data_IF_569263196078
#
_entry.id   IF_569263196078
#
_cell.length_a   1.000
_cell.length_b   1.000
_cell.length_c   1.000
_cell.angle_alpha   90.00
_cell.angle_beta   90.00
_cell.angle_gamma   90.00
#
_symmetry.space_group_name_H-M   'P 1'
#
loop_
_entity.id
_entity.type
_entity.pdbx_description
1 polymer ?
#
# COMPACT_ATOMS: atom_id res chain seq x y z
N UNK A 1 14.00 -16.69 -20.12
CA UNK A 1 14.85 -16.22 -19.33
C UNK A 1 14.40 -16.48 -18.09
N UNK A 2 15.08 -16.86 -17.11
CA UNK A 2 15.18 -16.89 -15.72
C UNK A 2 15.48 -15.58 -15.33
N UNK A 3 14.48 -14.80 -14.81
CA UNK A 3 14.68 -13.35 -14.15
C UNK A 3 15.63 -13.98 -12.60
N UNK A 4 16.47 -13.57 -12.99
CA UNK A 4 17.23 -13.75 -11.35
C UNK A 4 17.24 -12.59 -10.64
N UNK A 5 16.90 -12.55 -9.03
CA UNK A 5 16.47 -11.62 -8.35
C UNK A 5 17.90 -11.40 -7.63
N UNK A 6 18.54 -9.87 -7.70
CA UNK A 6 19.76 -9.44 -6.97
C UNK A 6 19.33 -9.54 -5.48
N UNK A 7 20.13 -9.78 -4.37
CA UNK A 7 19.69 -9.03 -3.24
C UNK A 7 21.20 -8.09 -3.19
N UNK A 8 20.64 -6.57 -2.38
CA UNK A 8 21.57 -5.94 -2.22
C UNK A 8 20.84 -5.15 -0.42
N UNK A 9 21.26 -5.65 0.47
CA UNK A 9 20.96 -4.97 1.42
C UNK A 9 19.54 -4.45 1.94
N UNK A 10 18.72 -5.30 2.00
CA UNK A 10 17.35 -4.66 2.16
C UNK A 10 16.53 -3.97 0.96
N UNK A 11 17.63 -4.52 -0.65
CA UNK A 11 16.78 -3.76 -1.52
C UNK A 11 16.73 -5.39 -2.60
N UNK A 12 15.75 -5.14 -3.29
CA UNK A 12 15.54 -6.64 -4.53
C UNK A 12 15.39 -5.34 -6.05
N UNK A 13 16.22 -6.07 -6.86
CA UNK A 13 15.50 -5.63 -8.62
C UNK A 13 14.79 -6.52 -8.18
N UNK A 14 13.60 -5.68 -8.90
CA UNK A 14 12.64 -6.44 -9.45
C UNK A 14 12.07 -5.66 -10.47
N UNK A 15 11.82 -6.67 -12.38
CA UNK A 15 11.90 -5.95 -13.31
C UNK A 15 13.05 -4.94 -13.73
N UNK A 16 14.14 -4.66 -13.54
CA UNK A 16 15.44 -3.76 -13.92
C UNK A 16 14.68 -2.57 -12.69
N UNK A 17 14.14 -2.94 -11.78
CA UNK A 17 13.72 -1.36 -10.68
C UNK A 17 14.51 -1.82 -9.58
N UNK A 18 15.44 -0.92 -8.74
CA UNK A 18 15.81 -0.73 -7.29
C UNK A 18 14.60 -0.29 -6.65
N UNK A 19 14.12 -1.81 -5.77
CA UNK A 19 12.86 -1.79 -4.88
C UNK A 19 13.53 -1.85 -3.66
N UNK A 20 13.21 -1.28 -2.28
CA UNK A 20 13.12 -1.09 -1.09
C UNK A 20 12.65 -1.84 -0.33
N UNK A 21 12.55 -2.85 0.68
CA UNK A 21 11.96 -3.47 1.30
C UNK A 21 12.00 -2.70 2.47
N UNK A 22 10.50 -2.23 3.18
CA UNK A 22 10.95 -1.39 4.50
C UNK A 22 8.76 -1.54 4.49
N UNK A 23 9.35 -2.63 5.93
CA UNK A 23 8.82 -2.84 7.18
C UNK A 23 8.09 -2.14 8.01
N UNK A 24 7.38 -1.78 8.09
CA UNK A 24 6.55 -1.37 9.56
C UNK A 24 6.09 -1.97 10.47
N UNK A 25 6.63 -1.31 11.79
CA UNK A 25 5.79 -2.49 12.59
C UNK A 25 5.07 -1.65 13.53
N UNK A 26 4.12 -2.28 14.29
CA UNK A 26 3.17 -1.71 15.04
C UNK A 26 2.95 -0.83 15.99
N UNK A 27 4.15 -0.97 16.81
CA UNK A 27 4.20 0.45 17.72
C UNK A 27 4.80 1.62 16.39
N UNK A 28 4.88 1.82 15.84
CA UNK A 28 5.27 2.59 14.49
C UNK A 28 3.83 3.11 14.12
N UNK A 29 2.71 2.22 13.80
CA UNK A 29 1.95 2.29 13.36
C UNK A 29 0.72 3.04 14.28
N UNK A 30 0.82 2.17 15.59
CA UNK A 30 -0.24 2.49 16.90
C UNK A 30 0.26 4.21 17.37
N UNK A 31 1.71 4.23 17.45
CA UNK A 31 2.40 5.74 17.83
C UNK A 31 2.50 6.86 16.69
N UNK A 32 2.05 6.77 15.70
CA UNK A 32 1.77 7.56 14.25
C UNK A 32 3.32 8.30 14.27
N UNK A 33 4.53 7.17 14.08
CA UNK A 33 5.95 7.77 13.39
C UNK A 33 5.66 7.45 12.63
N UNK A 34 6.40 8.40 11.97
CA UNK A 34 6.72 8.58 10.59
C UNK A 34 7.79 8.72 9.82
N UNK A 35 8.92 8.98 10.81
CA UNK A 35 9.90 9.49 10.48
C UNK A 35 10.65 8.90 9.53
N UNK A 36 10.91 7.51 9.92
CA UNK A 36 11.47 6.02 9.36
C UNK A 36 11.05 6.03 8.04
N UNK A 37 9.63 5.94 7.40
CA UNK A 37 9.31 6.10 6.00
C UNK A 37 9.22 7.25 5.75
N UNK A 38 9.89 8.74 6.15
CA UNK A 38 9.82 9.60 5.28
C UNK A 38 10.90 9.95 4.75
N UNK A 39 12.22 8.92 5.86
CA UNK A 39 13.60 8.86 5.45
C UNK A 39 13.73 8.35 4.26
N UNK A 40 12.69 6.73 4.36
CA UNK A 40 13.06 5.74 2.87
C UNK A 40 12.49 6.69 1.99
N UNK A 41 11.42 7.33 2.07
CA UNK A 41 10.79 7.79 0.47
C UNK A 41 11.92 9.27 0.34
N UNK A 42 12.54 9.40 0.76
CA UNK A 42 13.84 10.86 0.39
C UNK A 42 14.90 9.31 -0.24
N UNK A 43 15.39 8.49 0.28
CA UNK A 43 15.88 7.83 -0.13
C UNK A 43 15.77 7.01 -1.77
N UNK A 44 14.81 6.81 -1.94
CA UNK A 44 14.12 6.69 -3.41
C UNK A 44 13.99 7.57 -4.10
N UNK A 45 13.68 8.32 -4.16
CA UNK A 45 13.49 9.57 -4.82
C UNK A 45 14.82 9.65 -5.77
N UNK A 46 16.18 9.79 -5.17
CA UNK A 46 17.25 9.53 -5.78
C UNK A 46 17.49 8.43 -7.11
N UNK A 47 16.93 7.96 -7.16
CA UNK A 47 16.90 6.77 -7.82
C UNK A 47 16.36 6.90 -9.62
N UNK A 48 16.67 6.18 -10.60
CA UNK A 48 15.98 6.20 -11.65
C UNK A 48 14.84 6.15 -12.39
N UNK A 49 13.65 5.82 -11.39
CA UNK A 49 12.90 5.66 -11.21
C UNK A 49 11.64 6.84 -10.78
N UNK A 50 12.68 8.06 -10.02
CA UNK A 50 12.28 8.86 -9.26
C UNK A 50 11.77 8.65 -8.19
N UNK A 51 11.42 7.48 -7.52
CA UNK A 51 11.03 6.71 -6.24
C UNK A 51 9.73 5.91 -6.82
N UNK A 52 9.28 6.25 -7.90
CA UNK A 52 7.68 5.37 -8.56
C UNK A 52 8.05 4.14 -8.07
N UNK A 53 6.95 3.75 -7.51
CA UNK A 53 7.00 2.07 -7.11
C UNK A 53 8.29 1.18 -6.55
N UNK A 54 8.88 2.00 -5.82
CA UNK A 54 10.29 1.71 -5.69
C UNK A 54 10.37 1.41 -3.94
N UNK A 55 9.07 1.68 -3.04
CA UNK A 55 9.19 1.02 -1.87
C UNK A 55 8.39 -0.07 -1.49
N UNK A 56 8.51 -1.43 -1.51
CA UNK A 56 7.83 -3.09 -1.27
C UNK A 56 7.33 -2.62 0.06
N UNK A 57 6.19 -2.24 0.87
CA UNK A 57 5.87 -1.99 2.06
C UNK A 57 5.37 -3.27 2.71
N UNK A 58 5.65 -3.57 4.04
CA UNK A 58 4.68 -4.39 4.65
C UNK A 58 4.48 -3.92 5.89
N UNK A 59 3.04 -4.32 6.63
CA UNK A 59 3.21 -3.63 8.43
C UNK A 59 3.03 -5.23 8.76
N UNK A 60 3.78 -5.06 10.08
CA UNK A 60 4.13 -6.44 11.10
C UNK A 60 3.60 -6.25 11.94
N UNK A 61 3.00 -7.27 12.92
CA UNK A 61 2.56 -7.14 14.26
C UNK A 61 1.30 -7.50 14.54
N UNK A 62 0.80 -7.91 13.52
CA UNK A 62 -1.26 -7.94 13.18
C UNK A 62 -1.47 -9.33 12.83
N UNK A 63 -0.43 -10.42 13.13
CA UNK A 63 -0.95 -11.70 12.57
C UNK A 63 -1.41 -12.50 13.77
N UNK A 64 -1.90 -11.83 14.90
CA UNK A 64 -2.53 -12.24 15.94
C UNK A 64 -4.19 -12.00 15.87
N UNK A 65 -5.03 -11.36 14.84
CA UNK A 65 -5.77 -10.83 14.80
C UNK A 65 -6.38 -11.10 13.52
N UNK A 66 -7.84 -10.99 13.48
CA UNK A 66 -8.49 -11.85 12.29
C UNK A 66 -9.20 -10.95 11.15
N UNK A 67 -9.00 -9.85 11.89
CA UNK A 67 -9.57 -8.10 10.96
C UNK A 67 -8.40 -7.83 10.08
N UNK A 68 -8.44 -7.28 9.01
CA UNK A 68 -7.93 -6.92 7.97
C UNK A 68 -6.86 -5.49 8.22
N UNK A 69 -5.69 -5.09 7.64
CA UNK A 69 -5.11 -3.87 7.83
C UNK A 69 -6.34 -3.09 7.81
N UNK A 70 -6.88 -2.76 7.01
CA UNK A 70 -7.70 -2.03 6.53
C UNK A 70 -9.05 -1.37 7.24
N UNK A 71 -9.14 -2.80 8.75
CA UNK A 71 -10.48 -2.50 9.37
C UNK A 71 -9.87 -1.64 10.55
N UNK A 72 -8.61 -1.79 10.76
CA UNK A 72 -7.57 -2.00 12.20
C UNK A 72 -7.73 -0.27 12.62
N UNK A 73 -8.53 0.45 13.74
CA UNK A 73 -8.69 1.66 13.99
C UNK A 73 -7.36 2.30 13.94
N UNK A 74 -6.30 2.11 13.99
CA UNK A 74 -5.14 2.71 14.56
C UNK A 74 -4.63 2.49 13.14
N UNK A 75 -4.58 1.69 12.01
CA UNK A 75 -3.97 1.93 11.05
C UNK A 75 -4.34 2.59 9.77
N UNK A 76 -6.06 2.89 10.18
CA UNK A 76 -7.04 3.84 9.69
C UNK A 76 -6.60 5.07 9.81
N UNK A 77 -6.41 5.49 11.47
CA UNK A 77 -5.78 6.63 11.96
C UNK A 77 -4.42 7.07 11.56
N UNK A 78 -3.87 5.63 11.23
CA UNK A 78 -1.95 6.23 10.94
C UNK A 78 -2.66 6.98 9.28
N UNK A 79 -2.81 5.60 8.38
CA UNK A 79 -2.81 6.11 7.16
C UNK A 79 -3.47 7.85 6.40
N UNK A 80 -4.58 7.95 7.53
CA UNK A 80 -5.52 8.99 7.70
C UNK A 80 -4.42 10.33 7.65
N UNK A 81 -3.49 10.80 8.48
CA UNK A 81 -2.24 11.07 9.18
C UNK A 81 -1.84 10.86 7.85
N UNK A 82 -0.90 9.76 7.60
CA UNK A 82 0.11 10.50 6.59
C UNK A 82 -0.20 10.90 4.92
N UNK A 83 -1.67 10.61 4.69
CA UNK A 83 -2.20 11.37 3.55
C UNK A 83 -2.09 13.18 3.68
N UNK A 84 -2.59 13.08 4.69
CA UNK A 84 -2.91 14.72 5.30
C UNK A 84 -1.54 15.43 4.78
N UNK A 85 0.02 14.63 5.38
CA UNK A 85 1.38 14.95 5.29
C UNK A 85 1.99 15.16 3.95
N UNK A 86 1.85 13.58 3.64
CA UNK A 86 1.92 13.48 1.90
C UNK A 86 0.98 12.73 0.92
N UNK A 87 0.17 13.46 0.88
CA UNK A 87 -0.72 12.93 -0.42
C UNK A 87 -0.71 11.60 -1.63
N UNK A 88 0.54 12.05 -2.30
CA UNK A 88 1.21 11.44 -3.09
C UNK A 88 1.79 9.92 -2.58
N UNK A 89 1.47 9.94 -1.51
CA UNK A 89 2.26 8.85 -0.97
C UNK A 89 2.50 7.26 -1.56
N UNK A 90 1.34 7.19 -2.17
CA UNK A 90 1.09 5.51 -3.09
C UNK A 90 1.49 5.88 -4.59
N UNK A 91 2.34 6.95 -4.75
CA UNK A 91 3.39 6.99 -5.86
C UNK A 91 4.61 6.22 -5.82
N UNK A 92 5.18 6.02 -4.34
CA UNK A 92 6.25 5.30 -3.96
C UNK A 92 6.02 4.23 -3.44
N UNK A 93 4.53 3.44 -3.23
CA UNK A 93 4.51 2.48 -2.90
C UNK A 93 4.47 0.87 -4.15
N UNK A 94 5.27 0.14 -4.04
CA UNK A 94 5.21 -1.22 -5.34
C UNK A 94 3.67 -1.91 -4.89
N UNK A 95 2.78 -1.97 -6.30
CA UNK A 95 1.82 -2.76 -6.00
C UNK A 95 2.16 -4.84 -5.49
N UNK A 96 3.27 -4.65 -5.73
CA UNK A 96 3.68 -6.24 -5.16
C UNK A 96 3.00 -6.73 -4.10
N UNK A 97 3.24 -5.93 -2.99
CA UNK A 97 2.96 -6.31 -1.28
C UNK A 97 1.09 -6.31 -0.95
N UNK A 98 0.71 -6.39 -1.97
CA UNK A 98 -0.80 -5.98 -1.86
C UNK A 98 -1.12 -4.58 -0.80
N UNK A 99 0.12 -3.84 -0.57
CA UNK A 99 -0.71 -2.53 0.39
C UNK A 99 -1.14 -1.68 -0.27
N UNK A 100 -1.37 -1.31 -1.25
CA UNK A 100 -1.91 -0.01 -2.15
C UNK A 100 -3.65 -0.57 -2.01
N UNK A 101 -4.25 -1.49 -1.74
CA UNK A 101 -5.72 -1.85 -1.76
C UNK A 101 -5.48 -1.53 -0.28
N UNK A 102 -5.01 -2.00 0.51
CA UNK A 102 -4.61 -1.84 2.15
C UNK A 102 -4.87 -0.50 2.57
N UNK A 103 -4.16 0.30 2.11
CA UNK A 103 -3.96 1.88 2.24
C UNK A 103 -4.88 2.50 1.63
N UNK A 104 -5.86 1.73 0.62
CA UNK A 104 -7.02 2.39 -0.14
C UNK A 104 -8.23 2.24 1.05
N UNK A 105 -8.20 1.31 1.54
CA UNK A 105 -9.55 0.67 2.17
C UNK A 105 -9.30 1.19 3.66
N UNK A 106 -8.22 1.33 4.11
CA UNK A 106 -7.71 2.39 5.37
C UNK A 106 -8.23 3.91 5.62
N UNK A 107 -8.45 3.85 3.97
CA UNK A 107 -9.02 5.54 4.37
C UNK A 107 -10.24 5.98 3.34
N UNK A 108 -10.97 4.54 3.40
CA UNK A 108 -12.58 4.15 2.63
C UNK A 108 -13.16 4.08 4.21
N UNK A 109 -14.55 3.64 3.63
CA UNK A 109 -15.84 3.34 3.98
C UNK A 109 -15.71 1.58 3.54
N UNK A 110 -16.29 1.11 3.97
CA UNK A 110 -16.08 -0.46 3.51
C UNK A 110 -17.29 -1.03 3.87
N UNK A 111 -17.81 -2.01 3.04
CA UNK A 111 -18.23 -3.31 3.44
C UNK A 111 -18.28 -4.38 2.54
N UNK A 112 -17.69 -5.33 3.90
CA UNK A 112 -17.41 -6.90 3.82
C UNK A 112 -18.02 -7.95 3.77
N UNK A 113 -18.51 -8.86 3.10
CA UNK A 113 -18.50 -10.04 3.06
C UNK A 113 -17.53 -11.31 3.82
N UNK A 114 -17.61 -12.01 4.47
CA UNK A 114 -16.52 -12.88 4.90
C UNK A 114 -17.61 -13.75 4.66
N UNK A 115 -16.43 -15.41 4.17
CA UNK A 115 -17.28 -16.24 3.54
C UNK A 115 -16.18 -17.65 4.66
N UNK A 116 -17.01 -18.26 4.95
CA UNK A 116 -16.35 -19.47 6.16
C UNK A 116 -16.34 -19.11 7.66
N UNK A 117 -15.36 -19.63 8.43
CA UNK A 117 -14.86 -19.04 9.86
C UNK A 117 -13.57 -18.57 9.49
N UNK A 118 -13.49 -17.52 10.06
CA UNK A 118 -12.39 -16.26 10.41
C UNK A 118 -11.55 -16.46 11.16
N UNK A 119 -10.26 -17.08 10.82
CA UNK A 119 -8.80 -17.59 11.98
C UNK A 119 -7.97 -16.43 11.59
N UNK A 120 -7.49 -16.84 12.73
CA UNK A 120 -5.55 -15.34 12.94
C UNK A 120 -5.04 -16.47 11.93
N UNK A 121 -3.97 -15.42 10.97
CA UNK A 121 -3.36 -15.91 10.11
C UNK A 121 -1.87 -16.99 11.28
N UNK A 122 -1.81 -16.61 12.37
CA UNK A 122 -1.01 -17.37 13.56
C UNK A 122 -1.97 -19.02 13.88
N UNK A 123 -3.01 -18.49 14.19
CA UNK A 123 -3.73 -19.74 14.17
C UNK A 123 -3.91 -21.07 12.82
N UNK A 124 -4.17 -20.52 11.69
CA UNK A 124 -4.03 -21.05 10.40
C UNK A 124 -2.74 -21.81 9.86
N UNK A 125 -1.38 -20.53 10.08
CA UNK A 125 -0.19 -20.92 10.05
C UNK A 125 0.73 -22.44 11.08
N UNK A 126 -0.46 -22.46 12.13
CA UNK A 126 0.17 -23.47 13.17
C UNK A 126 -0.46 -24.50 12.79
N UNK A 127 -1.53 -24.72 12.59
CA UNK A 127 -2.64 -25.75 12.26
C UNK A 127 -2.05 -26.03 10.98
N UNK A 128 -2.11 -25.63 9.71
CA UNK A 128 -1.37 -25.95 8.13
C UNK A 128 -0.21 -26.18 7.76
N UNK A 129 0.93 -25.18 8.11
CA UNK A 129 1.75 -25.00 8.33
C UNK A 129 1.73 -24.00 6.72
N UNK A 130 0.66 -23.76 6.55
CA UNK A 130 0.71 -22.17 5.34
C UNK A 130 -0.62 -21.52 5.77
N UNK A 131 -0.50 -20.40 4.65
CA UNK A 131 -1.63 -19.18 4.82
C UNK A 131 -2.61 -19.66 3.77
N UNK A 132 -3.05 -20.52 3.49
CA UNK A 132 -3.80 -20.67 2.31
C UNK A 132 -5.44 -20.71 2.88
N UNK A 133 -5.28 -21.23 4.47
CA UNK A 133 -7.28 -21.40 4.75
C UNK A 133 -7.32 -20.01 5.76
N UNK A 134 -6.70 -19.35 5.67
CA UNK A 134 -7.02 -17.79 6.33
C UNK A 134 -8.39 -17.18 6.63
N UNK A 135 -9.07 -17.84 5.60
CA UNK A 135 -10.75 -17.27 5.31
C UNK A 135 -10.31 -16.16 4.05
N UNK A 136 -11.62 -16.30 3.12
CA UNK A 136 -11.73 -15.56 2.18
C UNK A 136 -12.72 -14.36 2.54
N UNK A 137 -12.99 -13.30 1.91
CA UNK A 137 -14.00 -12.09 1.99
C UNK A 137 -13.35 -11.81 1.22
N UNK A 138 -14.91 -11.00 0.47
CA UNK A 138 -14.84 -9.40 -0.72
C UNK A 138 -15.40 -8.62 0.36
N UNK A 139 -14.44 -7.76 -0.05
CA UNK A 139 -14.57 -6.00 0.21
C UNK A 139 -15.34 -5.42 -1.10
N UNK A 140 -15.75 -4.17 -0.46
CA UNK A 140 -15.95 -3.04 -1.81
C UNK A 140 -16.30 -1.90 -0.51
N UNK A 141 -15.05 -0.78 -1.17
CA UNK A 141 -14.69 0.49 -0.81
C UNK A 141 -15.24 1.17 -1.33
N UNK A 142 -15.53 2.48 -0.43
CA UNK A 142 -16.28 3.21 -1.01
C UNK A 142 -14.97 5.06 -0.13
N UNK A 143 -14.06 5.08 -1.19
CA UNK A 143 -13.03 6.18 -0.70
C UNK A 143 -13.87 7.48 -1.07
N UNK A 144 -13.73 8.36 -0.37
CA UNK A 144 -14.23 9.59 0.17
C UNK A 144 -13.97 10.16 -1.37
N UNK A 145 -14.76 11.11 -2.06
CA UNK A 145 -14.27 11.90 -3.55
C UNK A 145 -12.96 12.76 -3.21
N UNK A 146 -13.15 13.48 -2.00
CA UNK A 146 -12.01 14.56 -1.60
C UNK A 146 -10.83 13.78 -1.49
N UNK A 147 -10.62 12.91 -0.32
CA UNK A 147 -9.74 12.17 -0.49
C UNK A 147 -8.85 11.71 -1.71
N UNK A 148 -9.22 10.91 -2.44
CA UNK A 148 -9.63 10.30 -3.26
C UNK A 148 -8.69 11.32 -4.46
N UNK A 149 -9.85 12.11 -5.18
CA UNK A 149 -9.29 13.08 -5.95
C UNK A 149 -7.89 13.96 -5.48
N UNK A 150 -7.83 14.44 -4.22
CA UNK A 150 -6.50 14.91 -3.24
C UNK A 150 -5.21 14.32 -4.15
N UNK A 151 -5.66 12.82 -3.64
CA UNK A 151 -4.41 11.87 -4.03
C UNK A 151 -4.01 11.95 -5.51
N UNK A 152 -5.22 11.44 -6.45
CA UNK A 152 -4.81 11.69 -7.52
C UNK A 152 -4.14 12.79 -7.99
N UNK A 153 -4.60 13.55 -8.24
CA UNK A 153 -4.25 15.28 -8.53
C UNK A 153 -2.77 15.33 -7.87
N UNK A 154 -2.43 15.39 -6.56
CA UNK A 154 -0.86 15.02 -5.72
C UNK A 154 0.04 14.55 -6.39
N UNK A 155 -0.54 12.92 -6.86
CA UNK A 155 0.10 11.82 -7.63
C UNK A 155 0.86 12.61 -9.13
N UNK A 156 -0.23 12.76 -9.61
CA UNK A 156 0.32 13.74 -10.83
C UNK A 156 1.38 14.84 -10.75
N UNK A 157 0.77 15.60 -9.91
CA UNK A 157 1.79 16.73 -9.85
C UNK A 157 2.95 16.43 -9.33
N UNK A 158 3.75 15.70 -8.56
CA UNK A 158 4.55 14.83 -8.14
C UNK A 158 5.25 14.34 -9.50
N UNK A 159 4.55 13.65 -10.09
CA UNK A 159 5.16 12.90 -11.20
C UNK A 159 5.63 13.40 -12.08
N UNK A 160 5.07 15.16 -12.36
CA UNK A 160 5.31 16.03 -13.31
C UNK A 160 6.08 16.54 -12.87
N UNK A 161 6.74 17.23 -11.71
CA UNK A 161 7.76 17.88 -11.00
C UNK A 161 8.83 17.13 -10.57
N UNK A 162 8.82 16.01 -10.55
CA UNK A 162 9.79 15.18 -10.52
C UNK A 162 10.10 14.63 -12.16
N UNK A 163 9.70 15.07 -12.90
CA UNK A 163 9.78 14.69 -14.69
C UNK A 163 9.66 13.32 -14.82
N UNK A 164 8.88 12.77 -14.12
CA UNK A 164 8.84 10.75 -14.17
C UNK A 164 8.46 10.49 -15.20
N UNK A 165 8.90 9.65 -16.21
CA UNK A 165 8.92 8.81 -17.35
C UNK A 165 7.80 7.56 -17.32
N UNK A 166 6.98 7.42 -17.41
CA UNK A 166 6.16 6.14 -17.40
C UNK A 166 6.41 4.88 -18.13
N UNK A 167 7.47 5.09 -18.64
CA UNK A 167 7.82 4.17 -19.53
C UNK A 167 6.86 2.48 -19.75
N UNK A 168 6.35 2.18 -18.84
CA UNK A 168 5.64 0.32 -18.91
C UNK A 168 3.99 1.20 -18.49
N UNK A 169 3.68 2.27 -18.40
CA UNK A 169 2.15 2.90 -18.55
C UNK A 169 1.35 1.97 -16.94
N UNK A 170 2.49 2.42 -16.21
CA UNK A 170 1.89 1.81 -14.52
C UNK A 170 1.62 2.99 -13.73
N UNK A 171 1.90 4.00 -14.10
CA UNK A 171 0.96 5.02 -13.18
C UNK A 171 -0.26 5.25 -13.51
N UNK A 172 -0.93 5.16 -14.81
CA UNK A 172 -2.45 5.13 -15.13
C UNK A 172 -3.02 4.09 -14.07
N UNK A 173 -2.77 3.30 -14.30
CA UNK A 173 -2.72 1.78 -12.97
C UNK A 173 -2.99 2.11 -11.76
N UNK A 174 -2.16 2.55 -11.85
CA UNK A 174 -2.28 3.30 -9.98
C UNK A 174 -3.44 4.44 -9.74
N UNK A 175 -3.01 5.40 -10.86
CA UNK A 175 -4.43 6.18 -10.77
C UNK A 175 -6.13 5.95 -10.94
N UNK A 176 -6.27 4.40 -11.50
CA UNK A 176 -7.44 4.07 -12.20
C UNK A 176 -7.70 3.29 -10.96
N UNK A 177 -6.90 2.29 -10.02
CA UNK A 177 -7.09 1.67 -8.69
C UNK A 177 -7.52 3.16 -8.27
N UNK A 178 -7.00 3.93 -7.58
CA UNK A 178 -7.74 5.06 -6.71
C UNK A 178 -9.32 5.48 -7.14
N UNK A 179 -9.24 5.71 -8.24
CA UNK A 179 -10.54 6.39 -9.00
C UNK A 179 -11.92 5.25 -8.75
N UNK A 180 -11.17 4.12 -9.35
CA UNK A 180 -12.18 3.01 -8.95
C UNK A 180 -12.46 2.75 -7.50
N UNK A 181 -12.15 3.47 -6.64
CA UNK A 181 -12.80 3.24 -5.42
C UNK A 181 -13.32 4.09 -4.88
N UNK A 182 -13.18 5.34 -5.90
CA UNK A 182 -14.32 6.61 -5.54
C UNK A 182 -15.75 5.88 -5.84
N UNK A 183 -16.67 6.52 -5.27
CA UNK A 183 -18.18 5.87 -5.62
C UNK A 183 -18.38 6.25 -6.72
N UNK A 184 -18.97 5.52 -7.80
CA UNK A 184 -18.96 6.13 -9.14
C UNK A 184 -20.22 7.04 -9.70
N UNK A 185 -20.94 7.50 -8.93
CA UNK A 185 -21.91 8.77 -8.73
C UNK A 185 -21.39 10.09 -8.43
N UNK A 186 -19.51 9.60 -8.28
CA UNK A 186 -19.07 10.78 -7.64
C UNK A 186 -18.13 11.25 -8.42
N UNK A 187 -17.75 10.12 -9.92
CA UNK A 187 -16.58 10.41 -10.58
C UNK A 187 -16.91 11.97 -11.47
N UNK A 188 -15.23 11.64 -11.75
CA UNK A 188 -15.30 13.92 -12.99
C UNK A 188 -15.69 13.25 -13.97
#
# INVERSE_FOLDING_TARGET
MLDGYSFHKGRIVSDGKDVSIFQLNKQEVTSLQFDRLLKEIKSVENNSTKGFSSIALTIDGYNDVVEELYELPHVRRYFNRLIKKLPHFLYYVNPFTRMPPQIIGALSDYTKVAFGVLETPAAVLKRDGNLDNVGKHSVSFSLPPDIGYKMIDAIVAHADKVEFKDKDNELPILLRLIEQSIPKKDHR
#
